data_IF_220601394858
#
_entry.id   IF_220601394858
#
_cell.length_a   1.000
_cell.length_b   1.000
_cell.length_c   1.000
_cell.angle_alpha   90.00
_cell.angle_beta   90.00
_cell.angle_gamma   90.00
#
_symmetry.space_group_name_H-M   'P 1'
#
loop_
_entity.id
_entity.type
_entity.pdbx_description
1 polymer ?
#
# COMPACT_ATOMS: atom_id res chain seq x y z
N UNK A 1 -16.97 -17.74 3.65
CA UNK A 1 -17.52 -16.87 3.52
C UNK A 1 -16.53 -15.35 2.69
N UNK A 2 -17.82 -14.90 2.30
CA UNK A 2 -17.72 -14.06 0.62
C UNK A 2 -16.61 -13.01 0.97
N UNK A 3 -15.78 -12.64 0.65
CA UNK A 3 -14.64 -11.72 0.26
C UNK A 3 -15.94 -10.50 -0.94
N UNK A 4 -16.89 -9.54 -0.42
CA UNK A 4 -17.36 -9.05 -1.26
C UNK A 4 -16.56 -8.23 -2.37
N UNK A 5 -17.34 -8.28 -3.70
CA UNK A 5 -17.29 -8.24 -4.61
C UNK A 5 -17.69 -6.75 -4.96
N UNK A 6 -16.81 -5.66 -4.83
CA UNK A 6 -17.50 -4.45 -5.35
C UNK A 6 -17.93 -4.35 -7.11
N UNK A 7 -18.73 -4.19 -7.21
CA UNK A 7 -19.50 -4.08 -8.48
C UNK A 7 -17.72 -3.61 -9.55
N UNK A 8 -17.59 -4.92 -10.32
CA UNK A 8 -17.01 -4.95 -11.63
C UNK A 8 -15.31 -3.88 -10.87
N UNK A 9 -15.30 -3.58 -9.71
CA UNK A 9 -14.04 -2.92 -9.52
C UNK A 9 -12.75 -3.48 -8.92
N UNK A 10 -11.56 -3.91 -9.19
CA UNK A 10 -10.85 -4.45 -8.97
C UNK A 10 -9.87 -3.17 -7.70
N UNK A 11 -10.02 -4.36 -6.55
CA UNK A 11 -9.59 -3.57 -4.94
C UNK A 11 -7.79 -3.74 -5.11
N UNK A 12 -7.36 -2.80 -4.60
CA UNK A 12 -5.74 -2.99 -4.73
C UNK A 12 -5.37 -3.43 -3.24
N UNK A 13 -5.90 -2.91 -2.15
CA UNK A 13 -6.01 -3.70 -1.14
C UNK A 13 -7.82 -3.00 0.15
N UNK A 14 -7.86 -4.17 1.00
CA UNK A 14 -8.68 -4.06 1.89
C UNK A 14 -8.11 -4.21 3.17
N UNK A 15 -8.81 -3.65 4.36
CA UNK A 15 -8.34 -3.68 5.48
C UNK A 15 -9.04 -4.86 6.52
N UNK A 16 -8.29 -6.00 6.42
CA UNK A 16 -8.98 -7.11 6.86
C UNK A 16 -10.03 -6.83 7.85
N UNK A 17 -11.19 -7.46 7.82
CA UNK A 17 -11.82 -7.55 9.04
C UNK A 17 -11.95 -7.30 10.39
N UNK A 18 -12.58 -6.43 11.28
CA UNK A 18 -11.72 -6.77 12.54
C UNK A 18 -10.68 -5.89 12.97
N UNK A 19 -9.76 -5.43 11.64
CA UNK A 19 -8.53 -4.70 12.43
C UNK A 19 -8.85 -3.20 11.99
N UNK A 20 -7.90 -2.43 13.04
CA UNK A 20 -8.19 -1.18 12.94
C UNK A 20 -6.48 -1.03 12.11
N UNK A 21 -6.63 -0.58 11.08
CA UNK A 21 -6.15 -0.06 9.93
C UNK A 21 -6.42 1.23 9.18
N UNK A 22 -5.90 2.08 9.51
CA UNK A 22 -6.02 3.00 8.50
C UNK A 22 -5.01 3.18 7.20
N UNK A 23 -5.51 3.55 5.86
CA UNK A 23 -5.26 3.50 4.44
C UNK A 23 -5.17 5.39 4.06
N UNK A 24 -3.95 5.25 3.88
CA UNK A 24 -3.79 6.48 2.99
C UNK A 24 -2.67 7.12 2.46
N UNK A 25 -2.55 8.16 1.78
CA UNK A 25 -1.71 8.86 1.20
C UNK A 25 -1.30 8.04 -0.17
N UNK A 26 -2.26 7.96 -0.69
CA UNK A 26 -2.18 7.02 -2.10
C UNK A 26 -1.15 7.38 -3.62
N UNK A 27 -0.37 6.80 -4.04
CA UNK A 27 0.71 7.38 -5.06
C UNK A 27 0.30 6.33 -6.20
N UNK A 28 0.29 6.15 -7.68
CA UNK A 28 -0.04 5.43 -8.44
C UNK A 28 0.77 6.08 -9.99
N UNK A 29 1.63 5.39 -10.12
CA UNK A 29 2.18 5.64 -11.43
C UNK A 29 1.81 4.17 -12.50
N UNK A 30 2.22 4.10 -13.61
CA UNK A 30 1.75 3.80 -14.91
C UNK A 30 3.30 3.20 -15.56
N UNK A 31 4.18 1.97 -15.93
CA UNK A 31 5.46 1.91 -16.28
C UNK A 31 5.50 1.66 -17.79
N UNK A 32 6.44 2.03 -18.74
CA UNK A 32 6.08 2.15 -19.94
C UNK A 32 5.92 0.75 -20.35
N UNK A 33 5.89 -0.47 -19.52
CA UNK A 33 5.83 -1.80 -19.94
C UNK A 33 4.26 -2.51 -20.03
N UNK A 34 3.60 -1.33 -19.23
CA UNK A 34 2.33 -1.28 -18.89
C UNK A 34 2.07 -1.81 -17.72
N UNK A 35 3.05 -2.16 -16.99
CA UNK A 35 2.85 -2.38 -15.74
C UNK A 35 2.47 -0.99 -14.62
N UNK A 36 1.40 -1.62 -13.62
CA UNK A 36 1.33 -0.12 -13.13
C UNK A 36 1.75 -0.59 -11.18
N UNK A 37 2.24 0.16 -10.67
CA UNK A 37 2.48 0.70 -9.20
C UNK A 37 1.73 1.19 -8.37
N UNK A 38 1.41 0.80 -7.25
CA UNK A 38 0.76 1.67 -6.16
C UNK A 38 1.63 1.90 -5.11
N UNK A 39 1.66 2.90 -4.34
CA UNK A 39 2.08 3.31 -2.84
C UNK A 39 0.85 3.42 -2.34
N UNK A 40 0.98 2.73 -0.87
CA UNK A 40 -0.01 3.74 -0.10
C UNK A 40 0.54 3.59 1.74
N UNK A 41 0.32 3.91 2.65
CA UNK A 41 0.57 4.30 3.76
C UNK A 41 -0.77 3.63 4.82
N UNK A 42 -0.27 2.74 5.63
CA UNK A 42 -1.08 2.22 6.56
C UNK A 42 -0.52 2.51 7.73
N UNK A 43 -1.38 2.62 8.82
CA UNK A 43 -1.51 3.66 10.05
C UNK A 43 -2.26 2.85 10.97
N UNK A 44 -2.07 2.48 12.14
CA UNK A 44 -3.08 2.16 13.16
C UNK A 44 -2.25 1.11 14.51
N UNK A 45 -3.36 0.63 15.47
CA UNK A 45 -2.19 0.23 16.66
C UNK A 45 -2.09 -1.41 15.72
N UNK A 46 -3.55 -2.04 15.26
CA UNK A 46 -3.07 -3.30 14.35
C UNK A 46 -1.66 -3.37 13.02
N UNK A 47 -1.13 -1.88 12.83
CA UNK A 47 0.02 -1.85 12.26
C UNK A 47 1.24 -3.32 12.68
N UNK A 48 1.58 -3.01 13.89
CA UNK A 48 2.20 -3.52 14.79
C UNK A 48 1.99 -5.07 14.54
N UNK A 49 1.25 -5.66 14.43
CA UNK A 49 1.30 -7.38 13.85
C UNK A 49 1.36 -7.60 12.72
N UNK A 50 1.45 -6.69 11.57
CA UNK A 50 1.68 -7.31 10.04
C UNK A 50 3.13 -7.47 10.16
N UNK A 51 3.42 -8.16 8.57
CA UNK A 51 4.65 -8.84 8.43
C UNK A 51 5.50 -7.42 7.70
N UNK A 52 6.59 -7.40 7.86
CA UNK A 52 7.42 -7.05 6.44
C UNK A 52 8.28 -5.42 7.35
N UNK A 53 8.82 -4.35 7.15
CA UNK A 53 9.16 -3.50 7.46
C UNK A 53 7.52 -3.08 7.80
N UNK A 54 8.52 -2.06 8.93
CA UNK A 54 7.09 -1.01 9.24
C UNK A 54 7.90 -0.06 10.49
N UNK A 55 7.71 1.28 10.77
CA UNK A 55 8.08 2.28 11.17
C UNK A 55 7.22 2.62 12.75
N UNK A 56 8.12 3.13 13.26
CA UNK A 56 7.49 3.59 14.53
C UNK A 56 7.35 5.52 15.20
N UNK A 57 6.13 5.92 14.73
CA UNK A 57 6.38 7.43 15.13
C UNK A 57 6.28 7.46 16.64
N UNK A 58 7.86 7.35 17.44
CA UNK A 58 7.61 7.69 18.83
C UNK A 58 6.93 8.74 19.58
N UNK A 59 7.01 9.89 19.06
CA UNK A 59 6.10 11.29 19.07
C UNK A 59 4.99 11.10 19.25
N UNK A 60 4.27 10.34 18.40
CA UNK A 60 2.94 10.00 18.19
C UNK A 60 2.09 8.62 18.62
N UNK A 61 3.24 7.59 19.37
CA UNK A 61 2.83 6.46 19.39
C UNK A 61 2.48 5.85 18.47
N UNK A 62 2.57 5.53 17.59
CA UNK A 62 1.87 5.08 16.02
C UNK A 62 3.06 4.25 15.31
N UNK A 63 2.35 3.13 15.06
CA UNK A 63 2.93 2.28 13.97
C UNK A 63 2.61 2.52 12.64
N UNK A 64 3.45 2.46 11.74
CA UNK A 64 3.14 2.80 10.09
C UNK A 64 3.54 1.72 9.55
N UNK A 65 3.37 1.12 8.40
CA UNK A 65 3.96 0.21 7.58
C UNK A 65 3.20 0.89 5.76
N UNK A 66 4.20 1.76 4.77
CA UNK A 66 4.62 2.13 3.81
C UNK A 66 3.97 0.24 3.13
N UNK A 67 3.04 0.48 1.85
CA UNK A 67 2.77 -0.88 0.85
C UNK A 67 3.57 -0.34 -0.66
N UNK A 68 3.75 -1.36 -1.48
CA UNK A 68 3.64 -0.95 -2.66
C UNK A 68 3.17 -2.02 -3.28
N UNK A 69 2.40 -2.38 -3.97
CA UNK A 69 1.12 -2.76 -5.10
C UNK A 69 1.84 -3.00 -6.05
N UNK A 70 2.16 -4.16 -7.10
CA UNK A 70 2.04 -4.27 -8.49
C UNK A 70 0.85 -5.05 -9.30
N UNK A 71 0.67 -4.21 -10.45
CA UNK A 71 -0.21 -5.16 -11.44
C UNK A 71 0.60 -5.16 -12.68
N UNK A 72 0.21 -6.28 -13.60
CA UNK A 72 1.26 -6.58 -14.79
C UNK A 72 0.03 -6.77 -15.50
N UNK A 73 -1.60 -6.72 -15.52
CA UNK A 73 -2.86 -7.23 -16.13
C UNK A 73 -3.47 -6.12 -16.18
N UNK A 74 -3.20 -4.42 -16.15
CA UNK A 74 -3.68 -3.06 -16.20
C UNK A 74 -4.74 -3.17 -15.08
N UNK A 75 -4.57 -3.32 -14.00
CA UNK A 75 -5.34 -3.46 -12.60
C UNK A 75 -6.06 -4.45 -12.58
N UNK A 76 -6.49 -4.85 -12.97
CA UNK A 76 -7.10 -6.51 -12.66
C UNK A 76 -6.69 -7.32 -11.60
N UNK A 77 -5.18 -7.55 -11.39
CA UNK A 77 -4.90 -8.58 -10.33
C UNK A 77 -4.02 -7.76 -9.30
N UNK A 78 -3.38 -7.32 -8.04
CA UNK A 78 -2.68 -6.69 -7.55
C UNK A 78 -1.63 -7.87 -6.72
N UNK A 79 -1.06 -7.35 -6.42
CA UNK A 79 0.08 -8.43 -5.63
C UNK A 79 1.24 -7.19 -4.45
N UNK A 80 1.52 -7.77 -3.66
CA UNK A 80 2.26 -7.26 -3.05
C UNK A 80 3.95 -7.23 -3.40
N UNK A 81 4.68 -5.79 -3.60
CA UNK A 81 5.41 -6.14 -4.47
C UNK A 81 6.93 -5.61 -3.14
N UNK A 82 6.66 -4.71 -1.98
CA UNK A 82 7.57 -4.29 -1.28
C UNK A 82 6.48 -3.98 0.32
N UNK A 83 7.43 -3.37 1.10
CA UNK A 83 7.00 -3.16 2.62
C UNK A 83 8.24 -1.87 2.23
N UNK A 84 8.19 -0.69 3.73
CA UNK A 84 8.97 0.24 4.27
C UNK A 84 8.23 1.24 5.04
N UNK A 85 9.43 1.21 5.98
CA UNK A 85 9.15 1.88 7.56
C UNK A 85 8.86 3.09 7.11
N UNK A 86 8.22 3.84 6.18
CA UNK A 86 8.39 5.41 6.45
C UNK A 86 6.58 5.69 5.61
N UNK A 87 6.03 6.94 5.61
CA UNK A 87 4.52 7.26 5.44
C UNK A 87 4.53 8.14 4.21
N UNK A 88 3.85 8.71 3.04
CA UNK A 88 3.88 9.57 2.14
C UNK A 88 4.71 9.07 0.98
N UNK A 89 4.79 7.75 0.55
CA UNK A 89 5.86 8.06 -0.38
C UNK A 89 5.33 8.04 -1.87
N UNK A 90 5.98 8.95 -2.58
CA UNK A 90 5.52 9.30 -3.87
C UNK A 90 6.19 8.73 -5.14
N UNK A 91 5.76 8.07 -6.03
CA UNK A 91 6.40 6.93 -6.95
C UNK A 91 6.57 8.21 -7.99
N UNK A 92 7.99 7.63 -8.35
CA UNK A 92 8.16 8.73 -9.66
C UNK A 92 9.23 7.30 -10.64
N UNK A 93 8.64 7.79 -12.07
CA UNK A 93 9.39 6.85 -12.42
C UNK A 93 10.51 6.88 -13.33
N UNK A 94 11.37 8.06 -13.05
CA UNK A 94 12.51 8.61 -13.39
C UNK A 94 12.58 9.71 -12.40
N UNK A 95 13.76 8.96 -11.98
CA UNK A 95 14.54 9.83 -10.86
C UNK A 95 15.57 10.28 -11.11
N UNK A 96 16.25 11.41 -10.48
CA UNK A 96 17.64 11.63 -10.90
C UNK A 96 18.37 11.86 -9.49
N UNK A 97 19.70 12.29 -8.94
CA UNK A 97 20.15 12.62 -7.86
C UNK A 97 19.64 13.83 -7.44
N UNK A 98 19.04 13.88 -6.18
CA UNK A 98 18.76 15.19 -5.75
C UNK A 98 19.53 15.53 -4.80
#
# INVERSE_FOLDING_TARGET
METGKANGLSLVYSVPEGKRISVGAPSLIALANGKLLVAFDQTGPDVKGLTGKKGHDAKRNRWMQGRVMSSADGGATWQLAATFPFRRASLFRDGGDV
#
